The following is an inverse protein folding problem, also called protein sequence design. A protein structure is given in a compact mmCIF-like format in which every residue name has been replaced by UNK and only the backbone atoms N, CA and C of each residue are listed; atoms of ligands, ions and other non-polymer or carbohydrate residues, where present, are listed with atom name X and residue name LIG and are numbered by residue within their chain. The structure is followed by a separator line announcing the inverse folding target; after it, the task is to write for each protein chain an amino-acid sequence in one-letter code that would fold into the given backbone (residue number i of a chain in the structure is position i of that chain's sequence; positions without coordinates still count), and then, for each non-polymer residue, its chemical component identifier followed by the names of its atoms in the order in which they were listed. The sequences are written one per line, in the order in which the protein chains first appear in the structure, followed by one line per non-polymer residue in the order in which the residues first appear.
data_IF_170981603537
#
_entry.id   IF_170981603537
#
_cell.length_a   1.000
_cell.length_b   1.000
_cell.length_c   1.000
_cell.angle_alpha   90.00
_cell.angle_beta   90.00
_cell.angle_gamma   90.00
#
_symmetry.space_group_name_H-M   'P 1'
#
loop_
_entity.id
_entity.type
_entity.pdbx_description
1 polymer ?
#
# COMPACT_ATOMS: atom_id res chain seq x y z
N UNK A 1 10.80 24.02 -7.63
CA UNK A 1 10.80 23.14 -8.33
C UNK A 1 9.43 22.39 -8.82
N UNK A 2 9.18 21.90 -10.02
CA UNK A 2 7.31 21.71 -9.89
C UNK A 2 7.72 20.36 -9.63
N UNK A 3 6.60 20.27 -8.74
CA UNK A 3 6.71 18.85 -8.13
C UNK A 3 5.48 17.58 -8.20
N UNK A 4 4.62 18.27 -9.26
CA UNK A 4 3.18 17.50 -9.64
C UNK A 4 3.67 16.94 -10.76
N UNK A 5 4.81 17.68 -11.81
CA UNK A 5 5.72 17.51 -12.96
C UNK A 5 6.37 16.11 -12.36
N UNK A 6 6.78 15.57 -11.63
CA UNK A 6 7.38 14.68 -10.98
C UNK A 6 6.35 13.39 -10.78
N UNK A 7 4.86 13.09 -10.30
CA UNK A 7 4.70 11.95 -10.25
C UNK A 7 4.41 11.71 -12.05
N UNK A 8 4.14 12.58 -12.66
CA UNK A 8 3.97 12.01 -14.15
C UNK A 8 5.29 11.47 -14.73
N UNK A 9 6.27 11.24 -13.87
CA UNK A 9 7.93 10.50 -14.44
C UNK A 9 7.92 9.62 -13.70
N UNK A 10 8.83 8.49 -14.10
CA UNK A 10 9.71 7.77 -13.53
C UNK A 10 10.73 8.44 -13.04
N UNK A 11 11.24 8.21 -12.03
CA UNK A 11 12.30 8.68 -10.54
C UNK A 11 13.69 8.55 -11.90
N UNK A 12 14.18 7.53 -12.40
CA UNK A 12 15.30 7.53 -12.81
C UNK A 12 15.14 8.23 -14.26
N UNK A 13 14.03 9.25 -14.74
CA UNK A 13 13.92 10.30 -15.80
C UNK A 13 14.37 11.53 -14.97
N UNK A 14 13.90 11.76 -13.39
CA UNK A 14 13.73 13.34 -13.07
C UNK A 14 15.40 13.75 -13.28
N UNK A 15 15.19 15.64 -13.12
CA UNK A 15 16.34 15.92 -13.17
C UNK A 15 17.13 15.70 -12.16
N UNK A 16 18.63 15.92 -12.81
CA UNK A 16 20.01 15.41 -11.64
C UNK A 16 19.76 16.74 -10.98
N UNK A 17 19.82 15.84 -9.59
CA UNK A 17 19.68 16.91 -8.14
C UNK A 17 18.58 16.88 -7.45
N UNK A 18 17.59 15.91 -8.16
CA UNK A 18 16.30 16.14 -7.50
C UNK A 18 16.12 15.47 -6.05
N UNK A 19 16.80 14.62 -5.99
CA UNK A 19 16.86 14.16 -4.73
C UNK A 19 17.24 14.25 -3.66
N UNK A 20 18.39 15.22 -4.28
CA UNK A 20 18.82 15.76 -2.94
C UNK A 20 18.12 17.27 -2.69
N UNK A 21 17.55 17.60 -3.76
CA UNK A 21 16.43 19.09 -3.08
C UNK A 21 15.16 18.58 -2.54
N UNK A 22 14.43 17.35 -2.53
CA UNK A 22 13.52 16.41 -1.92
C UNK A 22 14.29 16.59 -0.56
N UNK A 23 15.11 15.98 -0.21
CA UNK A 23 16.01 16.03 1.01
C UNK A 23 15.80 17.46 1.57
N UNK A 24 16.65 18.51 1.04
CA UNK A 24 16.41 19.68 1.60
C UNK A 24 14.86 20.11 1.68
N UNK A 25 14.04 19.82 0.89
CA UNK A 25 13.03 20.48 1.15
C UNK A 25 12.01 19.60 2.68
N UNK A 26 12.40 18.13 2.51
CA UNK A 26 11.37 17.92 3.76
C UNK A 26 11.86 18.48 5.09
N UNK A 27 13.26 18.73 5.04
CA UNK A 27 13.79 19.37 6.29
C UNK A 27 13.68 20.95 6.40
N UNK A 28 13.13 21.63 5.63
CA UNK A 28 13.30 22.92 5.64
C UNK A 28 11.75 23.54 6.45
N UNK A 29 11.96 23.68 7.68
CA UNK A 29 11.36 24.38 8.59
C UNK A 29 10.80 25.78 8.27
N UNK A 30 10.94 25.96 6.73
CA UNK A 30 10.59 27.50 6.45
C UNK A 30 9.57 26.99 5.43
N UNK A 31 9.88 25.98 4.68
CA UNK A 31 8.84 25.42 3.72
C UNK A 31 7.54 24.86 4.08
N UNK A 32 6.32 25.29 3.08
CA UNK A 32 4.99 24.97 3.68
C UNK A 32 4.92 23.61 4.50
N UNK A 33 3.97 22.98 4.86
CA UNK A 33 4.01 22.00 5.54
C UNK A 33 3.84 20.71 4.07
N UNK A 34 2.52 21.33 3.31
CA UNK A 34 2.02 20.14 1.96
C UNK A 34 3.50 20.16 1.46
N UNK A 35 4.19 21.14 0.94
CA UNK A 35 5.62 20.90 0.08
C UNK A 35 6.00 19.62 0.38
N UNK A 36 6.73 19.77 2.18
CA UNK A 36 7.38 18.81 2.94
C UNK A 36 6.72 17.26 2.68
N UNK A 37 5.41 17.67 2.87
CA UNK A 37 4.17 16.14 2.82
C UNK A 37 4.52 15.55 1.26
N UNK A 38 4.24 16.07 0.29
CA UNK A 38 4.74 15.71 -1.72
C UNK A 38 6.40 14.99 -1.11
N UNK A 39 7.14 16.22 -0.60
CA UNK A 39 8.54 15.79 -0.39
C UNK A 39 9.29 14.34 0.01
N UNK A 40 8.23 14.01 0.73
CA UNK A 40 8.34 12.77 1.84
C UNK A 40 7.69 11.95 1.08
N UNK A 41 6.76 12.29 0.26
CA UNK A 41 6.05 11.29 -0.96
C UNK A 41 6.74 10.79 -1.84
N UNK A 42 7.49 11.67 -2.67
CA UNK A 42 8.44 11.41 -3.88
C UNK A 42 9.27 10.72 -3.40
N UNK A 43 10.33 10.94 -1.71
CA UNK A 43 10.98 9.98 -1.53
C UNK A 43 10.46 8.91 -1.03
N UNK A 44 9.84 7.99 -1.31
CA UNK A 44 9.01 6.56 -1.17
C UNK A 44 9.62 6.06 -2.37
N UNK A 45 9.63 6.36 -3.64
CA UNK A 45 9.77 5.45 -4.26
C UNK A 45 11.18 4.78 -4.27
N UNK A 46 11.01 3.47 -4.35
CA UNK A 46 11.94 2.67 -4.18
C UNK A 46 13.52 2.24 -5.21
N UNK A 47 13.39 3.42 -5.33
CA UNK A 47 14.40 3.60 -6.45
C UNK A 47 15.06 4.92 -5.87
N UNK A 48 14.71 5.84 -5.02
CA UNK A 48 15.05 7.14 -4.78
C UNK A 48 15.68 6.46 -2.99
N UNK A 49 14.84 5.44 -2.79
CA UNK A 49 14.76 5.28 -1.41
C UNK A 49 16.27 4.52 -1.02
N UNK A 50 17.02 5.16 0.17
CA UNK A 50 18.21 4.45 0.48
C UNK A 50 18.67 4.63 1.95
N UNK A 51 19.16 3.75 2.76
CA UNK A 51 19.63 4.02 4.35
C UNK A 51 19.29 5.40 4.64
N UNK A 52 20.10 6.71 4.11
CA UNK A 52 19.91 8.02 4.10
C UNK A 52 18.37 8.71 3.96
N UNK A 53 17.69 8.28 3.15
CA UNK A 53 16.43 8.56 3.04
C UNK A 53 14.99 8.49 4.06
N UNK A 54 15.54 7.00 4.11
CA UNK A 54 14.88 6.44 5.03
C UNK A 54 15.14 6.95 6.95
N UNK A 55 16.98 6.87 7.16
CA UNK A 55 16.90 7.78 8.47
C UNK A 55 15.74 8.72 8.89
N UNK A 56 15.70 9.81 7.49
CA UNK A 56 15.33 11.41 7.64
C UNK A 56 13.82 10.98 7.95
N UNK A 57 13.44 10.38 6.97
CA UNK A 57 12.28 9.86 7.07
C UNK A 57 11.61 9.54 7.82
N UNK A 58 12.33 8.38 9.04
CA UNK A 58 12.37 8.16 10.17
C UNK A 58 12.52 8.99 11.25
N UNK A 59 13.69 10.03 11.16
CA UNK A 59 13.15 11.02 12.25
C UNK A 59 12.53 12.12 12.51
N UNK A 60 11.95 12.33 11.11
CA UNK A 60 10.42 13.06 11.00
C UNK A 60 9.37 12.39 11.78
N UNK A 61 8.95 11.11 11.59
CA UNK A 61 8.23 10.70 12.08
C UNK A 61 7.78 10.18 13.65
N UNK A 62 9.11 10.51 14.00
CA UNK A 62 9.82 9.95 15.69
C UNK A 62 9.87 11.87 16.26
N UNK A 63 9.71 12.74 15.72
CA UNK A 63 9.88 13.73 16.30
C UNK A 63 8.84 14.39 16.52
N UNK A 64 8.69 14.58 18.02
CA UNK A 64 7.44 15.12 18.97
C UNK A 64 6.80 16.32 18.64
N UNK A 65 8.26 17.07 17.86
CA UNK A 65 7.61 18.60 17.74
C UNK A 65 7.48 19.01 16.48
N UNK A 66 7.56 17.97 15.12
CA UNK A 66 7.05 17.99 14.20
C UNK A 66 5.39 17.99 13.63
N UNK A 67 5.45 18.42 12.61
CA UNK A 67 4.02 18.59 12.15
C UNK A 67 3.03 16.98 12.41
N UNK A 68 1.72 16.39 13.04
CA UNK A 68 1.45 15.58 12.69
C UNK A 68 1.17 14.89 11.71
N UNK A 69 0.46 15.89 10.45
CA UNK A 69 0.64 15.00 9.33
C UNK A 69 1.91 14.89 8.18
N UNK A 70 2.82 15.89 8.43
CA UNK A 70 3.99 15.07 8.10
C UNK A 70 5.08 14.01 8.41
N UNK A 71 4.49 13.73 9.89
CA UNK A 71 4.96 12.59 10.62
C UNK A 71 3.93 11.60 10.22
N UNK A 72 2.93 11.63 9.62
CA UNK A 72 2.32 10.11 9.57
C UNK A 72 2.44 9.84 7.90
N UNK A 73 2.97 11.10 7.09
CA UNK A 73 3.33 11.15 5.58
C UNK A 73 4.80 10.62 5.12
N UNK A 74 6.01 10.56 6.55
CA UNK A 74 7.28 10.33 6.84
C UNK A 74 6.91 8.73 7.06
N UNK A 75 5.84 8.51 7.66
CA UNK A 75 5.68 6.96 8.26
C UNK A 75 5.44 6.06 7.32
N UNK A 76 4.27 6.39 6.51
CA UNK A 76 3.78 5.92 5.21
C UNK A 76 4.79 5.76 4.13
N UNK A 77 5.43 6.86 3.46
CA UNK A 77 6.92 6.60 2.89
C UNK A 77 7.76 5.87 2.97
N UNK A 78 8.07 4.81 4.73
CA UNK A 78 9.36 4.24 4.68
C UNK A 78 8.01 2.35 4.47
N UNK A 79 7.19 2.24 4.05
CA UNK A 79 5.87 1.51 4.02
C UNK A 79 7.12 0.80 2.77
N UNK A 80 7.02 1.36 1.61
CA UNK A 80 7.25 0.31 0.03
C UNK A 80 8.26 -0.41 0.54
N UNK A 81 9.48 0.14 1.02
CA UNK A 81 11.31 -0.26 1.11
C UNK A 81 10.95 -1.13 2.42
N UNK A 82 10.07 -1.22 3.13
CA UNK A 82 10.34 -2.13 4.60
C UNK A 82 9.56 -3.45 3.48
N UNK A 83 8.03 -3.16 2.53
CA UNK A 83 7.89 -4.38 2.08
C UNK A 83 8.99 -5.12 0.71
N UNK A 84 9.67 -3.97 0.58
CA UNK A 84 10.11 -4.91 -0.52
C UNK A 84 11.03 -6.09 0.14
N UNK A 85 12.26 -5.68 1.00
CA UNK A 85 13.07 -5.91 1.39
C UNK A 85 12.69 -7.63 2.59
N UNK A 86 11.17 -7.18 3.22
CA UNK A 86 10.51 -8.37 3.68
C UNK A 86 10.00 -9.29 2.52
N UNK A 87 9.91 -9.00 1.20
CA UNK A 87 9.51 -10.48 0.24
C UNK A 87 11.02 -10.61 -0.17
N UNK A 88 11.66 -9.72 -1.01
CA UNK A 88 13.23 -9.68 -1.61
C UNK A 88 14.24 -10.51 -0.76
N UNK A 89 14.75 -9.95 0.72
CA UNK A 89 14.91 -10.25 1.67
C UNK A 89 16.63 -9.71 1.83
N UNK A 90 17.53 -10.32 1.75
CA UNK A 90 18.55 -9.75 1.67
C UNK A 90 19.83 -9.73 1.63
N UNK A 91 19.76 -10.69 0.39
CA UNK A 91 21.00 -11.85 -0.21
C UNK A 91 21.56 -10.46 -1.41
N UNK A 92 21.10 -9.67 -1.69
CA UNK A 92 21.68 -9.11 -1.93
C UNK A 92 21.81 -7.49 -2.05
N UNK A 93 22.82 -7.01 -1.11
CA UNK A 93 22.65 -5.99 -0.45
C UNK A 93 22.87 -4.54 -1.18
N UNK A 94 22.88 -4.74 -2.56
CA UNK A 94 23.37 -3.56 -3.50
C UNK A 94 22.56 -3.15 -4.36
N UNK A 95 21.48 -4.39 -4.53
CA UNK A 95 20.02 -3.54 -4.71
C UNK A 95 18.66 -3.50 -3.78
N UNK A 96 18.81 -3.55 -2.79
CA UNK A 96 18.18 -3.14 -1.58
C UNK A 96 18.22 -2.10 -1.31
N UNK A 97 17.02 -1.45 -0.96
CA UNK A 97 16.56 0.17 -1.14
C UNK A 97 17.09 0.24 0.89
N UNK A 98 17.37 -0.67 1.57
CA UNK A 98 17.34 -0.85 3.23
C UNK A 98 18.39 -1.53 2.90
N UNK A 99 19.24 -1.51 4.16
CA UNK A 99 20.31 -2.72 5.06
C UNK A 99 18.88 -3.10 5.90
N UNK A 100 19.96 -4.48 6.34
CA UNK A 100 19.36 -4.99 7.34
C UNK A 100 19.57 -4.22 9.06
N UNK A 101 19.86 -3.12 9.08
CA UNK A 101 20.44 -2.42 10.14
C UNK A 101 18.54 -1.73 10.46
N UNK A 102 18.87 -0.44 9.20
CA UNK A 102 18.19 0.21 8.89
C UNK A 102 16.57 -0.25 8.56
N UNK A 103 16.04 -1.46 8.15
CA UNK A 103 15.29 -2.29 8.29
C UNK A 103 14.65 -2.17 10.03
N UNK A 104 15.28 -3.49 10.67
CA UNK A 104 15.15 -3.55 12.00
C UNK A 104 15.01 -2.03 12.83
N UNK A 105 15.81 -1.09 12.94
CA UNK A 105 15.42 0.04 13.24
C UNK A 105 14.13 1.12 12.91
N UNK A 106 13.32 0.70 12.05
CA UNK A 106 12.33 1.12 11.74
C UNK A 106 11.52 0.65 11.91
N UNK A 107 11.07 -1.22 12.15
CA UNK A 107 10.31 -1.72 12.44
C UNK A 107 10.34 -1.18 14.29
N UNK A 108 11.16 -1.51 14.70
CA UNK A 108 11.22 -0.81 16.22
C UNK A 108 10.61 0.53 16.62
N UNK A 109 10.99 1.12 15.77
CA UNK A 109 10.99 2.58 15.97
C UNK A 109 9.10 2.55 15.70
N UNK A 110 8.61 2.23 14.89
CA UNK A 110 7.25 1.92 14.39
C UNK A 110 6.65 1.43 15.55
N UNK A 111 6.68 0.32 15.99
CA UNK A 111 6.27 -0.49 17.64
C UNK A 111 6.14 0.67 18.44
N UNK A 112 7.65 1.38 18.82
CA UNK A 112 7.17 2.38 19.88
C UNK A 112 6.19 3.68 19.72
N UNK A 113 6.19 3.82 18.49
CA UNK A 113 5.39 4.95 18.19
C UNK A 113 4.37 4.53 18.49
N UNK A 114 3.41 3.50 17.82
CA UNK A 114 2.33 2.80 17.71
C UNK A 114 1.55 2.70 19.25
N UNK A 115 2.58 2.07 20.23
CA UNK A 115 2.28 2.12 21.48
C UNK A 115 2.25 2.83 22.48
N UNK A 116 3.07 4.14 22.19
CA UNK A 116 3.22 5.23 22.94
C UNK A 116 2.00 5.96 22.45
N UNK A 117 0.99 5.98 23.86
CA UNK A 117 -0.24 7.08 23.96
C UNK A 117 0.10 8.73 23.84
N UNK A 118 1.16 9.29 24.21
CA UNK A 118 1.52 10.54 23.62
C UNK A 118 1.64 10.60 22.26
N UNK A 119 1.99 9.60 21.44
CA UNK A 119 2.00 10.04 19.55
C UNK A 119 0.58 10.18 19.39
N UNK A 120 0.02 11.30 18.59
CA UNK A 120 -0.91 11.74 18.27
C UNK A 120 -1.72 10.48 17.29
N UNK A 121 -3.15 10.33 17.28
CA UNK A 121 -3.58 9.12 16.84
C UNK A 121 -3.26 9.46 15.78
N UNK A 122 -3.77 10.13 14.74
CA UNK A 122 -3.18 9.71 13.33
C UNK A 122 -1.60 9.32 12.99
N UNK A 123 -0.84 10.01 13.41
CA UNK A 123 0.59 9.75 13.36
C UNK A 123 0.69 7.76 13.75
N UNK A 124 -0.28 7.02 15.12
CA UNK A 124 -0.10 6.09 15.19
C UNK A 124 -0.82 5.46 14.15
N UNK A 125 -1.91 5.74 13.60
CA UNK A 125 -2.52 5.22 12.01
C UNK A 125 -1.75 5.05 11.22
N UNK A 126 -0.83 5.96 10.73
CA UNK A 126 -0.08 6.32 9.50
C UNK A 126 1.51 5.35 9.82
N UNK A 127 2.14 5.49 11.00
CA UNK A 127 2.79 4.47 11.81
C UNK A 127 2.22 2.76 11.35
N UNK A 128 1.15 2.78 12.01
CA UNK A 128 0.61 1.52 11.26
C UNK A 128 0.27 0.79 10.06
N UNK A 129 0.05 1.78 9.62
CA UNK A 129 -0.26 1.36 7.64
C UNK A 129 1.23 1.21 7.33
N UNK A 130 2.29 2.18 7.72
CA UNK A 130 3.55 1.97 7.18
C UNK A 130 4.47 -0.01 7.61
N UNK A 131 4.08 0.06 9.26
CA UNK A 131 4.54 -0.98 9.46
C UNK A 131 3.99 -2.44 9.06
N UNK A 132 2.54 -2.44 8.73
CA UNK A 132 2.19 -3.93 8.40
C UNK A 132 2.83 -4.09 7.28
N UNK A 133 3.20 -3.40 5.93
CA UNK A 133 3.90 -3.91 5.12
C UNK A 133 5.24 -4.96 4.97
N UNK A 134 5.11 -5.02 6.45
CA UNK A 134 6.38 -6.00 6.77
C UNK A 134 6.02 -6.78 8.24
N UNK A 135 5.36 -7.82 8.15
CA UNK A 135 4.43 -8.28 8.85
C UNK A 135 5.27 -8.56 10.32
N UNK A 136 4.66 -8.46 11.33
CA UNK A 136 5.16 -8.75 12.86
C UNK A 136 3.88 -9.57 13.79
N UNK A 137 4.43 -9.99 14.48
CA UNK A 137 3.33 -10.64 15.55
C UNK A 137 2.38 -10.05 16.21
N UNK A 138 2.52 -8.80 16.60
CA UNK A 138 1.98 -7.91 17.04
C UNK A 138 0.49 -7.13 16.38
N UNK A 139 0.84 -7.11 15.02
CA UNK A 139 -0.23 -6.75 13.95
C UNK A 139 -1.64 -7.51 14.67
N UNK A 140 -1.05 -8.10 14.80
CA UNK A 140 -2.75 -9.26 14.78
C UNK A 140 -3.63 -8.68 15.50
N UNK A 141 -3.18 -8.28 17.01
CA UNK A 141 -3.88 -7.33 17.98
C UNK A 141 -3.99 -6.47 17.48
N UNK A 142 -3.34 -5.67 16.86
CA UNK A 142 -3.42 -4.39 16.46
C UNK A 142 -4.56 -4.50 15.36
N UNK A 143 -4.76 -4.95 14.44
CA UNK A 143 -6.12 -4.95 13.59
C UNK A 143 -7.32 -5.22 14.12
N UNK A 144 -7.36 -6.13 14.84
CA UNK A 144 -8.24 -6.81 15.55
C UNK A 144 -8.84 -5.64 16.67
N UNK A 145 -7.65 -5.00 17.19
CA UNK A 145 -8.26 -3.59 18.17
C UNK A 145 -8.60 -2.61 17.02
N UNK A 146 -8.24 -2.15 16.16
CA UNK A 146 -8.88 -1.23 14.93
C UNK A 146 -10.18 -1.47 14.58
N UNK A 147 -10.38 -2.57 14.34
CA UNK A 147 -11.19 -3.12 13.37
C UNK A 147 -12.76 -2.69 14.23
N UNK A 148 -12.42 -3.39 15.87
CA UNK A 148 -13.51 -3.36 16.86
C UNK A 148 -14.20 -1.88 17.24
N UNK A 149 -13.16 -0.86 16.86
CA UNK A 149 -13.10 0.60 17.39
C UNK A 149 -14.28 1.25 16.61
N UNK A 150 -14.95 1.66 17.37
CA UNK A 150 -16.36 2.87 16.94
C UNK A 150 -15.74 3.73 16.27
N UNK A 151 -14.37 4.25 15.87
CA UNK A 151 -14.01 5.13 15.45
C UNK A 151 -13.63 4.54 13.81
N UNK A 152 -14.54 5.27 12.86
CA UNK A 152 -14.17 5.07 11.44
C UNK A 152 -12.91 4.83 10.57
N UNK A 153 -12.51 5.96 11.38
CA UNK A 153 -10.65 6.12 11.13
C UNK A 153 -9.55 5.22 11.67
N UNK A 154 -9.91 4.17 12.48
CA UNK A 154 -9.22 2.93 12.80
C UNK A 154 -9.71 1.70 12.93
N UNK A 155 -11.11 1.86 11.90
CA UNK A 155 -11.66 0.85 10.79
C UNK A 155 -11.37 0.93 9.40
N UNK A 156 -10.91 2.16 9.17
CA UNK A 156 -10.27 2.17 7.51
C UNK A 156 -9.02 1.74 7.81
N UNK A 157 -8.18 1.64 8.89
CA UNK A 157 -6.59 1.69 9.41
C UNK A 157 -6.73 0.04 9.27
N UNK A 158 -7.92 -0.59 9.70
CA UNK A 158 -7.56 -1.76 9.89
C UNK A 158 -8.08 -2.96 8.63
N UNK A 159 -8.87 -2.57 7.80
CA UNK A 159 -8.52 -2.77 6.86
C UNK A 159 -8.05 -2.66 5.71
N UNK A 160 -7.52 -1.50 5.71
CA UNK A 160 -6.05 -1.37 4.99
C UNK A 160 -4.88 -2.47 5.37
N UNK A 161 -4.68 -2.84 6.88
CA UNK A 161 -3.71 -3.89 7.35
C UNK A 161 -4.29 -4.80 6.69
N UNK A 162 -5.56 -5.66 6.76
CA UNK A 162 -6.22 -6.78 6.51
C UNK A 162 -5.50 -7.26 5.13
N UNK A 163 -4.92 -6.32 4.06
CA UNK A 163 -4.68 -7.15 2.79
C UNK A 163 -2.72 -7.45 3.21
N UNK A 164 -2.37 -7.02 4.27
CA UNK A 164 -1.36 -7.56 4.52
C UNK A 164 -0.93 -8.53 5.49
N UNK A 165 -1.86 -8.67 6.28
CA UNK A 165 -1.71 -9.89 7.61
C UNK A 165 -3.07 -10.43 7.48
N UNK A 166 -3.14 -11.74 6.77
CA UNK A 166 -4.12 -13.26 7.03
C UNK A 166 -4.40 -13.29 8.01
N UNK A 167 -6.05 -14.21 7.70
CA UNK A 167 -6.94 -14.70 8.87
C UNK A 167 -7.84 -13.74 9.44
N UNK A 168 -8.57 -12.52 7.78
CA UNK A 168 -9.50 -11.52 8.56
C UNK A 168 -10.40 -11.80 7.39
N UNK A 169 -10.79 -12.91 7.05
CA UNK A 169 -11.17 -12.98 5.47
C UNK A 169 -13.03 -12.60 5.83
N UNK A 170 -13.36 -12.74 7.02
CA UNK A 170 -14.92 -12.54 7.49
C UNK A 170 -14.65 -10.81 7.75
N UNK A 171 -13.77 -10.28 8.06
CA UNK A 171 -14.17 -8.80 8.28
C UNK A 171 -13.68 -8.05 6.97
N UNK A 172 -12.82 -8.31 6.52
CA UNK A 172 -12.83 -8.30 5.08
C UNK A 172 -14.57 -8.13 3.83
N UNK A 173 -14.83 -9.76 4.12
CA UNK A 173 -16.05 -9.39 3.61
C UNK A 173 -17.17 -8.89 4.42
N UNK A 174 -17.07 -8.63 5.61
CA UNK A 174 -18.12 -7.42 6.21
C UNK A 174 -17.58 -6.39 5.85
N UNK A 175 -16.53 -5.75 5.24
CA UNK A 175 -16.56 -4.50 4.73
C UNK A 175 -16.49 -3.90 3.51
N UNK A 176 -16.47 -5.40 2.43
CA UNK A 176 -17.19 -4.89 1.08
C UNK A 176 -18.41 -4.41 1.21
N UNK A 177 -19.05 -4.74 1.99
CA UNK A 177 -20.57 -3.98 2.46
C UNK A 177 -20.97 -2.58 3.05
N UNK A 178 -19.28 -1.97 3.33
CA UNK A 178 -19.49 -0.85 3.57
C UNK A 178 -19.78 0.49 2.51
N UNK A 179 -20.42 1.49 3.40
CA UNK A 179 -21.00 2.77 2.42
C UNK A 179 -19.80 3.60 2.25
N UNK A 180 -18.88 3.59 2.98
CA UNK A 180 -17.52 4.32 3.13
C UNK A 180 -17.08 3.51 2.20
N UNK A 181 -16.42 4.64 0.97
CA UNK A 181 -15.89 4.37 -0.03
C UNK A 181 -14.81 4.09 -0.08
N UNK A 182 -13.81 5.02 1.12
CA UNK A 182 -12.75 4.31 1.63
C UNK A 182 -12.59 3.08 1.94
N UNK A 183 -13.17 2.23 2.65
CA UNK A 183 -13.22 1.20 3.49
C UNK A 183 -13.51 0.44 2.03
N UNK A 184 -14.74 0.64 1.48
CA UNK A 184 -15.07 -0.07 0.64
C UNK A 184 -13.71 -0.47 -0.27
N UNK A 185 -12.67 0.39 -0.97
CA UNK A 185 -11.70 0.61 -1.73
C UNK A 185 -10.46 -0.83 -0.98
N UNK A 186 -10.40 -0.19 0.59
CA UNK A 186 -9.71 -1.02 1.28
C UNK A 186 -10.19 -2.62 1.09
N UNK A 187 -11.46 -2.60 1.65
CA UNK A 187 -11.85 -4.06 1.22
C UNK A 187 -11.83 -4.69 0.07
N UNK A 188 -11.71 -4.16 -1.27
CA UNK A 188 -11.46 -4.64 -2.41
C UNK A 188 -9.76 -4.77 -2.91
N UNK A 189 -8.74 -3.84 -2.32
CA UNK A 189 -7.62 -4.37 -2.10
C UNK A 189 -7.20 -5.81 -0.96
N UNK A 190 -7.85 -5.77 -0.18
CA UNK A 190 -7.81 -6.97 0.84
C UNK A 190 -8.03 -8.10 0.61
N UNK A 191 -9.79 -7.96 0.00
CA UNK A 191 -9.69 -9.30 -1.07
C UNK A 191 -8.92 -9.83 -2.03
N UNK A 192 -8.73 -9.09 -2.93
CA UNK A 192 -7.48 -9.03 -3.83
C UNK A 192 -6.07 -9.61 -3.26
N UNK A 193 -5.72 -9.09 -2.61
CA UNK A 193 -4.59 -9.62 -1.90
C UNK A 193 -4.58 -11.05 -1.52
N UNK A 194 -5.57 -11.64 -1.25
CA UNK A 194 -5.73 -13.15 -0.49
C UNK A 194 -6.81 -14.09 -1.27
N UNK A 195 -7.01 -13.10 -2.36
CA UNK A 195 -7.53 -13.76 -3.46
C UNK A 195 -9.52 -14.88 -2.92
N UNK A 196 -9.88 -13.80 -2.19
CA UNK A 196 -10.93 -14.68 -1.53
C UNK A 196 -12.26 -14.37 -2.38
N UNK A 197 -12.38 -15.86 -2.67
CA UNK A 197 -13.36 -16.34 -3.95
C UNK A 197 -14.62 -15.81 -3.70
N UNK A 198 -14.96 -15.77 -2.37
CA UNK A 198 -16.34 -15.23 -1.83
C UNK A 198 -16.53 -13.99 -2.26
N UNK A 199 -15.69 -12.96 -2.10
CA UNK A 199 -16.08 -11.55 -3.47
C UNK A 199 -16.65 -11.66 -4.40
N UNK A 200 -15.89 -12.68 -5.41
CA UNK A 200 -16.45 -12.66 -6.41
C UNK A 200 -18.28 -11.65 -7.04
N UNK A 201 -19.07 -12.03 -6.38
CA UNK A 201 -20.24 -11.91 -7.06
C UNK A 201 -20.12 -10.15 -6.76
N UNK A 202 -19.33 -9.46 -4.98
CA UNK A 202 -19.63 -7.99 -4.69
C UNK A 202 -18.61 -7.53 -6.16
N UNK A 203 -17.60 -7.94 -6.78
CA UNK A 203 -16.69 -7.44 -7.50
C UNK A 203 -17.28 -7.51 -8.62
N UNK A 204 -18.07 -8.43 -9.24
CA UNK A 204 -18.88 -8.38 -10.55
C UNK A 204 -19.84 -7.24 -10.21
N UNK A 205 -20.26 -6.93 -9.14
CA UNK A 205 -21.66 -5.51 -9.07
C UNK A 205 -20.59 -4.46 -8.63
N UNK A 206 -19.60 -4.11 -8.37
CA UNK A 206 -18.83 -2.88 -8.22
C UNK A 206 -18.60 -2.44 -9.76
N UNK A 207 -18.40 -3.84 -10.82
CA UNK A 207 -17.75 -3.29 -12.25
C UNK A 207 -18.91 -3.20 -13.05
N UNK A 208 -19.83 -3.38 -12.45
CA UNK A 208 -21.35 -2.64 -13.27
C UNK A 208 -21.90 -1.27 -12.94
N UNK A 209 -21.00 -1.12 -11.70
CA UNK A 209 -21.81 0.26 -11.23
C UNK A 209 -21.71 1.68 -12.05
N UNK A 210 -22.83 2.20 -12.39
CA UNK A 210 -22.90 3.29 -14.02
C UNK A 210 -21.56 4.50 -13.22
N UNK A 211 -21.64 4.81 -11.90
CA UNK A 211 -20.45 5.68 -11.29
C UNK A 211 -20.00 4.94 -10.16
N UNK A 212 -18.92 4.51 -10.69
CA UNK A 212 -17.29 3.96 -9.91
C UNK A 212 -16.45 4.76 -10.13
N UNK A 213 -15.99 5.01 -8.84
CA UNK A 213 -14.51 6.07 -8.69
C UNK A 213 -13.44 5.25 -9.71
N UNK A 214 -12.41 6.19 -10.33
CA UNK A 214 -11.35 5.66 -10.72
C UNK A 214 -10.49 4.77 -10.20
N UNK A 215 -9.96 5.06 -9.24
CA UNK A 215 -9.31 4.34 -7.76
C UNK A 215 -10.03 2.88 -7.72
N UNK A 216 -11.03 3.01 -7.46
CA UNK A 216 -11.63 1.96 -7.24
C UNK A 216 -12.25 0.85 -7.89
N UNK A 217 -12.24 1.14 -9.45
CA UNK A 217 -12.13 0.43 -10.85
C UNK A 217 -10.94 -0.28 -10.79
N UNK A 218 -9.81 0.52 -10.44
CA UNK A 218 -8.41 0.14 -10.94
C UNK A 218 -8.02 -1.51 -9.81
N UNK A 219 -8.77 -1.00 -8.51
CA UNK A 219 -8.26 -2.15 -7.66
C UNK A 219 -9.03 -3.23 -7.66
N UNK A 220 -10.34 -2.86 -8.20
CA UNK A 220 -11.44 -3.59 -8.34
C UNK A 220 -10.74 -4.94 -9.60
N UNK A 221 -10.30 -4.27 -10.69
CA UNK A 221 -9.87 -4.61 -11.80
C UNK A 221 -8.84 -5.86 -11.33
N UNK A 222 -7.82 -5.25 -10.64
CA UNK A 222 -6.10 -6.15 -9.91
C UNK A 222 -7.06 -7.16 -9.14
N UNK A 223 -8.21 -7.20 -8.34
CA UNK A 223 -8.77 -7.74 -7.49
C UNK A 223 -9.68 -9.28 -7.66
N UNK A 224 -10.07 -8.98 -9.45
CA UNK A 224 -10.58 -10.02 -10.05
C UNK A 224 -9.76 -11.16 -10.57
N UNK A 225 -8.42 -10.64 -10.50
CA UNK A 225 -7.35 -11.66 -11.39
C UNK A 225 -6.73 -12.19 -10.36
N UNK A 226 -6.96 -12.33 -9.04
CA UNK A 226 -6.67 -13.08 -8.11
C UNK A 226 -7.61 -13.84 -7.25
N UNK A 227 -8.90 -13.11 -7.50
CA UNK A 227 -10.01 -13.80 -6.61
C UNK A 227 -10.75 -14.29 -7.53
N UNK A 228 -10.76 -14.54 -8.94
CA UNK A 228 -11.52 -15.37 -9.89
C UNK A 228 -10.70 -15.28 -11.43
N UNK A 229 -9.63 -16.18 -11.00
CA UNK A 229 -8.44 -16.24 -12.52
C UNK A 229 -9.67 -16.65 -13.21
N UNK A 230 -10.34 -17.58 -12.95
CA UNK A 230 -10.89 -18.47 -14.37
C UNK A 230 -11.50 -17.57 -15.17
N UNK A 231 -12.73 -16.90 -14.41
CA UNK A 231 -13.76 -15.98 -15.14
C UNK A 231 -12.87 -14.72 -15.39
N UNK A 232 -11.75 -13.90 -14.80
CA UNK A 232 -11.50 -12.81 -15.35
C UNK A 232 -11.73 -12.46 -16.64
N UNK A 233 -11.52 -12.99 -17.73
CA UNK A 233 -11.50 -12.98 -19.02
C UNK A 233 -12.98 -12.73 -19.57
N UNK A 234 -13.70 -13.32 -19.03
CA UNK A 234 -15.28 -13.30 -19.33
C UNK A 234 -15.44 -11.46 -18.32
N UNK A 235 -15.10 -11.67 -17.20
CA UNK A 235 -15.74 -10.15 -16.26
C UNK A 235 -15.06 -9.21 -16.77
N UNK A 236 -13.64 -9.24 -17.17
CA UNK A 236 -12.89 -7.91 -17.64
C UNK A 236 -13.27 -7.66 -19.39
N UNK A 237 -13.88 -8.63 -20.04
CA UNK A 237 -13.91 -8.58 -21.63
C UNK A 237 -14.59 -6.92 -22.27
N UNK A 238 -15.25 -6.59 -21.18
CA UNK A 238 -16.00 -5.00 -22.11
C UNK A 238 -14.73 -4.07 -22.07
N UNK A 239 -14.01 -3.82 -20.63
CA UNK A 239 -13.25 -2.87 -20.45
C UNK A 239 -11.82 -3.06 -21.24
N UNK A 240 -11.50 -3.91 -21.82
CA UNK A 240 -10.43 -4.27 -23.20
C UNK A 240 -11.05 -3.11 -24.13
N UNK A 241 -12.21 -2.80 -24.30
CA UNK A 241 -12.11 -2.24 -25.44
C UNK A 241 -12.80 -0.26 -24.94
N UNK A 242 -12.36 -0.32 -23.87
CA UNK A 242 -12.61 1.27 -22.93
C UNK A 242 -11.79 2.14 -23.94
N UNK A 243 -12.21 3.47 -24.05
CA UNK A 243 -11.85 4.67 -25.12
C UNK A 243 -10.41 4.98 -23.87
N UNK A 244 -9.99 5.00 -22.36
CA UNK A 244 -9.16 4.80 -21.49
C UNK A 244 -8.21 3.92 -21.82
N UNK A 245 -6.81 4.37 -22.57
CA UNK A 245 -5.74 3.44 -22.64
C UNK A 245 -5.13 3.06 -20.88
N UNK A 246 -5.56 3.59 -19.99
CA UNK A 246 -4.81 2.92 -18.84
C UNK A 246 -5.98 1.84 -17.93
N UNK A 247 -7.11 2.12 -18.25
CA UNK A 247 -7.66 0.67 -17.82
C UNK A 247 -7.98 -0.06 -18.82
N UNK A 248 -7.06 -0.18 -20.11
CA UNK A 248 -6.98 -1.25 -21.45
C UNK A 248 -5.68 -2.00 -20.51
N UNK A 249 -4.48 -0.98 -20.39
CA UNK A 249 -3.57 -2.10 -19.81
C UNK A 249 -3.56 -2.35 -18.37
N UNK A 250 -4.46 -1.79 -17.64
CA UNK A 250 -4.54 -2.54 -16.13
C UNK A 250 -5.60 -3.83 -16.32
N UNK A 251 -6.48 -4.03 -17.36
CA UNK A 251 -6.79 -5.14 -18.01
C UNK A 251 -6.34 -6.53 -18.26
N UNK A 252 -5.30 -5.66 -19.25
CA UNK A 252 -3.97 -6.87 -19.60
C UNK A 252 -3.49 -7.53 -18.83
N UNK A 253 -2.88 -6.56 -17.90
CA UNK A 253 -1.86 -6.95 -16.64
C UNK A 253 -2.72 -7.54 -15.39
N UNK A 254 -3.62 -7.67 -15.52
CA UNK A 254 -4.81 -8.81 -14.60
C UNK A 254 -5.16 -9.93 -15.20
N UNK A 255 -5.28 -9.93 -16.67
CA UNK A 255 -5.18 -11.13 -17.00
C UNK A 255 -4.13 -11.70 -16.80
N UNK A 256 -2.92 -11.13 -17.20
CA UNK A 256 -1.39 -11.90 -17.41
C UNK A 256 -1.26 -12.35 -16.19
N UNK A 257 -1.76 -11.98 -14.99
CA UNK A 257 -1.64 -12.19 -13.65
C UNK A 257 -2.52 -13.65 -13.32
N UNK A 258 -3.98 -13.32 -13.90
CA UNK A 258 -4.68 -14.82 -13.80
C UNK A 258 -4.11 -15.83 -14.67
N UNK A 259 -3.49 -15.54 -15.65
CA UNK A 259 -3.41 -16.76 -16.81
C UNK A 259 -2.41 -17.47 -15.58
N UNK A 260 -1.00 -16.69 -15.02
CA UNK A 260 -0.01 -17.20 -14.63
C UNK A 260 -0.17 -17.77 -13.48
N UNK A 261 -1.40 -17.65 -12.33
CA UNK A 261 -2.15 -18.17 -11.20
C UNK A 261 -2.51 -19.63 -11.64
N UNK A 262 -3.25 -19.70 -12.99
CA UNK A 262 -3.75 -20.84 -13.55
C UNK A 262 -2.93 -21.95 -13.90
N UNK A 263 -1.72 -21.46 -14.89
CA UNK A 263 -0.71 -22.13 -14.23
C UNK A 263 -0.17 -22.90 -13.50
N UNK A 264 0.35 -22.18 -12.60
CA UNK A 264 1.05 -22.56 -10.97
C UNK A 264 0.30 -23.81 -10.14
N UNK A 265 -0.91 -23.52 -10.87
CA UNK A 265 -1.93 -24.49 -9.97
C UNK A 265 -2.02 -25.64 -10.60
N UNK A 266 -1.84 -25.59 -11.58
CA UNK A 266 -1.70 -26.58 -12.75
C UNK A 266 -0.65 -27.72 -12.64
N UNK A 267 0.60 -26.80 -12.20
CA UNK A 267 1.87 -27.30 -12.25
C UNK A 267 1.75 -28.19 -10.37
N UNK A 268 0.84 -27.28 -9.79
CA UNK A 268 1.28 -28.15 -8.41
C UNK A 268 0.17 -29.21 -8.17
N UNK A 269 -0.80 -29.48 -8.86
CA UNK A 269 -1.66 -30.51 -9.22
C UNK A 269 -1.04 -31.90 -9.41
N UNK A 270 -0.36 -31.15 -10.81
CA UNK A 270 0.11 -32.54 -11.64
C UNK A 270 1.83 -33.69 -10.80
N UNK A 271 1.91 -32.99 -9.17
CA UNK A 271 2.70 -33.57 -8.41
C UNK A 271 3.26 -34.71 -7.69
N UNK A 272 1.51 -34.56 -7.61
CA UNK A 272 0.74 -35.51 -6.24
C UNK A 272 -0.22 -36.83 -7.53
N UNK A 273 0.42 -37.65 -8.16
CA UNK A 273 0.42 -38.83 -8.76
C UNK A 273 1.20 -39.78 -8.57
#
# INVERSE_FOLDING_TARGET
MDMEALYDRPSWEWPQGTKEKLVTLVHSTKAPTEDREIAAELLSDISVMDDHVAHILLNIAANPNENPSLRGTAAVALGAALEYVDVEGFDDPEENPLSQEAFKHIQQTFYKLFHDPRTPEDVRRHVFEGSVRAPLEWHREAIAGAYASKDDDWKLTAVFAMRWVDGYEREIMESLNAKDPDILYQAVCAAGAWGISEAASVLEEILQSEEIDEDLLFATIDAVATVMPERAPEVLGDLRNSDDPDIVDAVEDALSTARSLLTLKQDSGNGAE
#
